data_IF_273377799481
#
_entry.id   IF_273377799481
#
_cell.length_a   1.000
_cell.length_b   1.000
_cell.length_c   1.000
_cell.angle_alpha   90.00
_cell.angle_beta   90.00
_cell.angle_gamma   90.00
#
_symmetry.space_group_name_H-M   'P 1'
#
loop_
_entity.id
_entity.type
_entity.pdbx_description
1 polymer ?
#
# COMPACT_ATOMS: atom_id res chain seq x y z
N UNK A 1 -2.71 22.10 -33.56
CA UNK A 1 -3.32 21.96 -31.97
C UNK A 1 -2.84 22.58 -30.82
N UNK A 2 -3.20 23.49 -30.03
CA UNK A 2 -3.02 24.40 -29.06
C UNK A 2 -2.50 22.88 -27.58
N UNK A 3 -1.22 23.14 -27.37
CA UNK A 3 -0.73 22.34 -26.44
C UNK A 3 -1.95 22.43 -25.17
N UNK A 4 -2.15 21.13 -24.62
CA UNK A 4 -3.21 21.24 -23.80
C UNK A 4 -2.30 20.80 -22.49
N UNK A 5 -2.72 22.33 -21.64
CA UNK A 5 -1.66 21.73 -19.87
C UNK A 5 -2.77 21.38 -18.87
N UNK A 6 -2.15 21.07 -17.86
CA UNK A 6 -2.61 20.39 -16.62
C UNK A 6 -2.49 22.39 -16.04
N UNK A 7 -3.44 21.71 -14.67
CA UNK A 7 -3.97 23.21 -13.86
C UNK A 7 -2.30 23.83 -13.33
N UNK A 8 -1.20 23.48 -13.57
CA UNK A 8 0.18 23.27 -13.18
C UNK A 8 1.07 24.23 -14.34
N UNK A 9 -0.24 24.20 -15.32
CA UNK A 9 1.33 24.83 -16.64
C UNK A 9 1.89 23.67 -17.21
N UNK A 10 2.01 21.80 -16.79
CA UNK A 10 2.57 21.35 -17.00
C UNK A 10 2.18 20.78 -18.57
N UNK A 11 2.78 20.50 -19.76
CA UNK A 11 2.30 19.88 -20.83
C UNK A 11 2.01 18.83 -20.48
N UNK A 12 0.62 18.64 -21.26
CA UNK A 12 -0.13 17.58 -21.30
C UNK A 12 0.24 15.89 -21.92
N UNK A 13 1.36 14.78 -21.73
CA UNK A 13 1.42 14.07 -23.15
C UNK A 13 0.88 13.17 -22.53
N UNK A 14 -0.74 13.23 -22.48
CA UNK A 14 -2.08 12.57 -22.86
C UNK A 14 -2.31 12.32 -24.31
N UNK A 15 -2.01 11.60 -24.83
CA UNK A 15 -2.15 10.97 -26.44
C UNK A 15 -3.73 10.67 -26.32
N UNK A 16 -4.67 11.24 -26.48
CA UNK A 16 -5.60 10.46 -26.72
C UNK A 16 -5.91 9.58 -27.84
N UNK A 17 -7.14 8.39 -27.66
CA UNK A 17 -6.90 7.33 -28.37
C UNK A 17 -6.73 7.68 -29.68
N UNK A 18 -5.77 7.25 -30.68
CA UNK A 18 -5.83 7.29 -32.30
C UNK A 18 -6.34 5.87 -32.64
N UNK A 19 -7.33 5.95 -32.96
CA UNK A 19 -7.81 4.84 -33.99
C UNK A 19 -6.79 4.51 -34.79
N UNK A 20 -6.83 3.21 -34.80
CA UNK A 20 -6.06 2.41 -36.06
C UNK A 20 -7.35 1.73 -37.18
N UNK A 21 -6.79 1.82 -38.67
CA UNK A 21 -7.44 1.54 -39.53
C UNK A 21 -7.53 -0.29 -39.78
N UNK A 22 -7.57 -0.59 -38.63
CA UNK A 22 -7.31 -2.22 -38.64
C UNK A 22 -8.43 -2.80 -37.60
N UNK A 23 -9.01 -4.02 -37.84
CA UNK A 23 -9.88 -4.65 -37.11
C UNK A 23 -9.36 -5.32 -36.10
N UNK A 24 -9.70 -5.32 -34.97
CA UNK A 24 -8.59 -5.65 -33.40
C UNK A 24 -10.03 -6.94 -33.34
N UNK A 25 -9.35 -8.16 -33.44
CA UNK A 25 -9.95 -9.05 -33.22
C UNK A 25 -10.20 -9.44 -32.04
N UNK A 26 -11.31 -9.81 -31.04
CA UNK A 26 -10.97 -9.97 -29.16
C UNK A 26 -10.85 -11.42 -29.26
N UNK A 27 -9.64 -11.85 -28.61
CA UNK A 27 -9.54 -12.81 -27.83
C UNK A 27 -9.55 -13.37 -26.66
N UNK A 28 -9.16 -14.44 -26.24
CA UNK A 28 -10.15 -15.36 -24.70
C UNK A 28 -9.41 -14.35 -23.99
N UNK A 29 -7.75 -14.27 -24.06
CA UNK A 29 -6.88 -13.16 -23.28
C UNK A 29 -7.42 -12.09 -22.67
N UNK A 30 -8.17 -10.92 -24.03
CA UNK A 30 -8.58 -9.77 -24.42
C UNK A 30 -9.63 -10.17 -23.29
N UNK A 31 -10.99 -10.83 -23.62
CA UNK A 31 -11.92 -11.25 -22.23
C UNK A 31 -11.29 -11.21 -20.62
N UNK A 32 -10.11 -12.13 -20.71
CA UNK A 32 -9.97 -12.27 -19.37
C UNK A 32 -9.49 -10.98 -18.25
N UNK A 33 -8.63 -10.55 -19.26
CA UNK A 33 -8.55 -9.01 -18.96
C UNK A 33 -9.46 -8.10 -18.57
N UNK A 34 -10.07 -8.20 -19.48
CA UNK A 34 -11.69 -7.40 -19.16
C UNK A 34 -12.09 -7.47 -18.32
N UNK A 35 -12.55 -8.92 -17.94
CA UNK A 35 -12.93 -9.79 -16.92
C UNK A 35 -12.06 -9.08 -15.53
N UNK A 36 -10.70 -8.94 -15.01
CA UNK A 36 -10.11 -8.59 -14.11
C UNK A 36 -9.86 -7.33 -13.78
N UNK A 37 -10.59 -6.51 -14.91
CA UNK A 37 -11.09 -4.99 -14.68
C UNK A 37 -11.99 -4.83 -13.87
N UNK A 38 -13.40 -5.18 -14.58
CA UNK A 38 -14.30 -5.53 -14.14
C UNK A 38 -14.74 -6.07 -12.86
N UNK A 39 -13.61 -7.12 -12.20
CA UNK A 39 -13.48 -7.56 -10.92
C UNK A 39 -12.94 -6.58 -9.73
N UNK A 40 -11.71 -6.08 -10.19
CA UNK A 40 -11.00 -5.44 -9.19
C UNK A 40 -11.09 -4.29 -9.41
N UNK A 41 -11.39 -3.52 -10.48
CA UNK A 41 -11.59 -1.96 -10.89
C UNK A 41 -10.28 -1.66 -12.11
N UNK A 42 -9.95 -0.41 -11.87
CA UNK A 42 -8.88 -0.33 -12.68
C UNK A 42 -7.28 -1.16 -12.45
N UNK A 43 -6.64 -1.33 -13.42
CA UNK A 43 -5.50 -2.15 -13.04
C UNK A 43 -4.50 -1.36 -13.97
N UNK A 44 -3.18 -1.78 -13.10
CA UNK A 44 -2.16 -0.68 -13.91
C UNK A 44 -1.55 -2.54 -15.15
N UNK A 45 -0.38 -2.22 -15.86
CA UNK A 45 -0.15 -2.60 -17.10
C UNK A 45 0.25 -4.18 -16.61
N UNK A 46 1.04 -3.78 -15.42
CA UNK A 46 1.76 -5.10 -15.25
C UNK A 46 0.99 -6.33 -14.40
N UNK A 47 0.08 -5.95 -13.78
CA UNK A 47 -0.98 -6.75 -13.20
C UNK A 47 -1.92 -7.46 -14.42
N UNK A 48 -2.08 -6.74 -15.49
CA UNK A 48 -2.98 -7.50 -16.20
C UNK A 48 -2.04 -8.40 -17.14
N UNK A 49 -0.88 -7.92 -17.24
CA UNK A 49 0.04 -8.77 -17.76
C UNK A 49 -0.17 -10.47 -16.73
N UNK A 50 0.39 -10.52 -15.47
CA UNK A 50 0.33 -11.43 -14.92
C UNK A 50 -1.24 -12.45 -15.15
N UNK A 51 -2.69 -11.57 -15.29
CA UNK A 51 -3.59 -12.17 -15.55
C UNK A 51 -3.80 -12.72 -17.44
N UNK A 52 -3.04 -12.61 -18.01
CA UNK A 52 -3.21 -12.38 -19.35
C UNK A 52 -2.33 -14.17 -19.77
N UNK A 53 -1.40 -14.80 -18.93
CA UNK A 53 -0.24 -16.01 -18.80
C UNK A 53 0.61 -15.69 -20.32
N UNK A 54 0.69 -14.15 -20.68
CA UNK A 54 1.66 -14.07 -21.85
C UNK A 54 2.94 -14.23 -21.48
N UNK A 55 3.75 -14.76 -22.80
CA UNK A 55 5.15 -15.46 -22.76
C UNK A 55 6.33 -13.44 -22.50
N UNK A 56 5.56 -12.84 -23.27
CA UNK A 56 6.65 -11.49 -22.94
C UNK A 56 5.23 -9.91 -22.86
N UNK A 57 6.09 -9.63 -22.07
CA UNK A 57 5.75 -8.05 -21.84
C UNK A 57 5.44 -6.96 -22.92
N UNK A 58 6.48 -6.86 -23.48
CA UNK A 58 6.25 -5.99 -24.73
C UNK A 58 5.12 -6.28 -25.85
N UNK A 59 4.83 -7.51 -25.97
CA UNK A 59 3.57 -7.84 -26.66
C UNK A 59 2.33 -7.12 -25.87
N UNK A 60 2.20 -7.68 -24.86
CA UNK A 60 1.40 -7.13 -23.89
C UNK A 60 0.91 -5.88 -24.03
N UNK A 61 2.12 -4.70 -23.38
CA UNK A 61 2.27 -4.00 -23.81
C UNK A 61 1.33 -2.57 -25.02
N UNK A 62 2.31 -3.86 -26.15
CA UNK A 62 1.29 -3.41 -27.78
C UNK A 62 0.21 -3.57 -27.50
N UNK A 63 -0.24 -4.42 -27.13
CA UNK A 63 -1.99 -5.19 -26.95
C UNK A 63 -2.90 -3.99 -26.45
N UNK A 64 -2.15 -3.86 -25.63
CA UNK A 64 -3.02 -2.54 -24.71
C UNK A 64 -3.01 -1.18 -25.17
N UNK A 65 -1.82 -1.11 -25.93
CA UNK A 65 -2.00 0.66 -26.56
C UNK A 65 -2.77 0.22 -28.02
N UNK A 66 -3.22 -1.21 -28.89
CA UNK A 66 -4.18 -1.57 -29.67
C UNK A 66 -5.32 -1.48 -29.25
N UNK A 67 -5.87 -2.02 -28.03
CA UNK A 67 -6.93 -1.88 -27.73
C UNK A 67 -7.54 -0.34 -26.81
N UNK A 68 -6.46 0.19 -26.15
CA UNK A 68 -6.91 1.90 -26.23
C UNK A 68 -6.92 2.48 -27.30
N UNK A 69 -6.44 2.31 -28.08
CA UNK A 69 -6.13 3.25 -29.46
C UNK A 69 -7.75 3.20 -29.94
N UNK A 70 -8.16 1.25 -30.51
CA UNK A 70 -9.79 1.14 -31.16
C UNK A 70 -9.53 1.28 -32.50
N UNK A 71 -10.73 1.32 -32.65
CA UNK A 71 -10.98 1.52 -34.25
C UNK A 71 -11.61 2.75 -34.71
N UNK A 72 -11.93 2.82 -35.54
CA UNK A 72 -13.03 4.08 -36.49
C UNK A 72 -14.64 3.69 -35.25
N UNK A 73 -15.11 2.47 -34.68
CA UNK A 73 -15.64 2.42 -33.75
C UNK A 73 -15.50 2.39 -32.62
N UNK A 74 -14.44 2.98 -31.77
CA UNK A 74 -14.26 3.06 -30.66
C UNK A 74 -12.70 2.15 -29.72
N UNK A 75 -12.88 2.30 -28.90
CA UNK A 75 -11.77 2.04 -27.65
C UNK A 75 -12.82 1.01 -27.02
N UNK A 76 -11.43 0.04 -26.65
CA UNK A 76 -11.77 -1.09 -25.83
C UNK A 76 -11.22 -0.46 -24.24
N UNK A 77 -10.69 -0.11 -24.10
CA UNK A 77 -10.09 0.21 -22.74
C UNK A 77 -9.73 2.14 -23.04
N UNK A 78 -9.63 2.40 -21.41
CA UNK A 78 -9.69 3.62 -21.34
C UNK A 78 -8.03 3.93 -20.56
N UNK A 79 -7.74 5.15 -20.29
CA UNK A 79 -6.74 5.59 -19.95
C UNK A 79 -6.76 6.52 -18.78
N UNK A 80 -7.49 6.37 -17.28
CA UNK A 80 -8.12 7.03 -16.58
C UNK A 80 -7.63 8.30 -16.50
N UNK A 81 -7.55 9.70 -16.83
CA UNK A 81 -6.49 10.89 -16.84
C UNK A 81 -5.98 11.22 -15.31
N UNK A 82 -6.66 10.96 -14.33
CA UNK A 82 -6.27 10.52 -13.05
C UNK A 82 -5.24 10.48 -12.74
N UNK A 83 -4.52 9.49 -13.26
CA UNK A 83 -3.61 8.49 -13.28
C UNK A 83 -2.43 9.58 -13.19
N UNK A 84 -1.91 10.49 -14.40
CA UNK A 84 -1.18 11.58 -14.83
C UNK A 84 -0.90 12.61 -13.69
N UNK A 85 -2.34 12.93 -13.00
CA UNK A 85 -2.11 14.10 -11.88
C UNK A 85 -1.49 13.72 -10.70
N UNK A 86 -1.84 11.93 -10.16
CA UNK A 86 -1.84 11.55 -8.98
C UNK A 86 -0.46 11.15 -8.74
N UNK A 87 0.23 10.17 -9.46
CA UNK A 87 1.74 9.74 -9.82
C UNK A 87 2.47 10.50 -10.80
N UNK A 88 3.62 10.56 -9.93
CA UNK A 88 5.07 10.83 -11.67
C UNK A 88 4.64 9.83 -12.50
N UNK A 89 4.00 9.86 -12.92
CA UNK A 89 3.46 8.31 -13.81
C UNK A 89 4.44 8.01 -14.95
N UNK A 90 5.56 9.14 -14.90
CA UNK A 90 6.80 8.64 -16.34
C UNK A 90 7.35 7.93 -16.49
N UNK A 91 7.71 7.27 -15.02
CA UNK A 91 8.03 6.23 -14.45
C UNK A 91 7.57 4.73 -13.97
N UNK A 92 5.72 4.81 -14.17
CA UNK A 92 4.89 3.78 -13.31
C UNK A 92 4.60 3.26 -14.64
N UNK A 93 3.79 1.88 -14.13
CA UNK A 93 3.26 1.52 -15.32
C UNK A 93 1.27 2.28 -15.62
N UNK A 94 1.29 1.99 -16.64
CA UNK A 94 0.08 2.82 -17.13
C UNK A 94 -1.00 1.83 -16.57
N UNK A 95 -2.08 3.03 -15.79
CA UNK A 95 -3.60 2.26 -15.73
C UNK A 95 -4.58 2.32 -16.68
N UNK A 96 -5.30 0.95 -16.96
CA UNK A 96 -6.39 0.85 -17.50
C UNK A 96 -7.50 0.62 -16.66
N UNK A 97 -8.48 1.12 -17.38
CA UNK A 97 -10.19 0.55 -17.15
C UNK A 97 -10.82 0.24 -18.52
N UNK A 98 -11.94 -0.10 -18.01
CA UNK A 98 -12.82 -0.49 -18.82
C UNK A 98 -13.84 0.90 -19.37
N UNK A 99 -14.51 0.89 -20.66
CA UNK A 99 -15.37 1.82 -21.19
C UNK A 99 -16.87 0.71 -21.23
N UNK A 100 -17.82 1.50 -21.96
CA UNK A 100 -19.08 0.92 -22.68
C UNK A 100 -18.87 -0.02 -23.65
N UNK A 101 -17.72 -0.05 -24.48
CA UNK A 101 -17.63 -1.24 -25.49
C UNK A 101 -17.14 -2.73 -25.06
N UNK A 102 -15.91 -2.46 -24.26
CA UNK A 102 -15.78 -3.98 -23.47
C UNK A 102 -16.57 -4.25 -22.16
N UNK A 103 -17.26 -3.28 -21.43
CA UNK A 103 -18.56 -3.59 -20.80
C UNK A 103 -19.71 -4.47 -21.67
N UNK A 104 -19.66 -4.08 -22.96
CA UNK A 104 -20.84 -4.69 -23.78
C UNK A 104 -20.49 -6.09 -24.30
N UNK A 105 -19.04 -6.07 -24.34
CA UNK A 105 -18.48 -7.92 -24.58
C UNK A 105 -18.38 -8.59 -23.74
N UNK A 106 -18.18 -7.99 -22.33
CA UNK A 106 -18.59 -8.54 -20.88
C UNK A 106 -19.78 -9.41 -21.15
N UNK A 107 -21.18 -8.46 -21.62
CA UNK A 107 -22.26 -8.83 -20.98
C UNK A 107 -23.08 -10.25 -22.38
N UNK A 108 -22.18 -10.09 -23.89
CA UNK A 108 -22.59 -11.08 -24.74
C UNK A 108 -21.56 -12.06 -23.96
N UNK A 109 -20.92 -12.21 -23.11
CA UNK A 109 -20.53 -13.38 -23.33
C UNK A 109 -20.46 -14.12 -21.92
N UNK A 110 -21.82 -13.45 -21.30
CA UNK A 110 -22.29 -13.65 -20.20
C UNK A 110 -21.37 -13.80 -18.91
N UNK A 111 -20.09 -12.71 -18.82
CA UNK A 111 -19.41 -12.26 -17.96
C UNK A 111 -19.10 -11.04 -17.00
N UNK A 112 -20.38 -10.65 -17.67
CA UNK A 112 -20.32 -8.87 -16.46
C UNK A 112 -21.26 -9.36 -15.68
N UNK A 113 -20.65 -8.90 -14.29
CA UNK A 113 -21.73 -8.99 -13.10
C UNK A 113 -22.28 -8.05 -12.80
N UNK A 114 -24.01 -7.57 -12.06
CA UNK A 114 -24.69 -6.56 -12.16
C UNK A 114 -24.20 -5.86 -11.43
N UNK A 115 -23.05 -6.12 -10.29
CA UNK A 115 -22.67 -5.51 -9.13
C UNK A 115 -22.03 -3.92 -9.41
N UNK A 116 -22.66 -2.99 -9.31
CA UNK A 116 -22.03 -1.47 -9.15
C UNK A 116 -20.82 -1.40 -8.00
N UNK A 117 -20.02 -0.88 -8.31
CA UNK A 117 -18.69 -0.66 -7.51
C UNK A 117 -19.20 0.92 -6.19
N UNK A 118 -18.59 1.28 -5.62
CA UNK A 118 -19.00 2.37 -4.63
C UNK A 118 -17.94 3.37 -5.55
N UNK A 119 -18.52 4.53 -5.75
CA UNK A 119 -17.71 5.90 -6.18
C UNK A 119 -16.98 6.21 -5.86
N UNK A 120 -15.91 5.82 -5.46
CA UNK A 120 -14.28 6.41 -4.80
C UNK A 120 -13.63 6.90 -5.50
N UNK A 121 -12.46 8.09 -4.90
CA UNK A 121 -12.10 9.12 -5.93
C UNK A 121 -10.72 7.43 -5.74
N UNK A 122 -10.43 8.13 -7.60
CA UNK A 122 -9.59 7.29 -8.62
C UNK A 122 -8.13 6.51 -7.35
N UNK A 123 -7.54 7.28 -6.84
CA UNK A 123 -6.59 6.31 -6.31
C UNK A 123 -7.03 5.27 -5.24
N UNK A 124 -8.44 5.70 -4.26
CA UNK A 124 -8.41 4.64 -3.87
C UNK A 124 -9.09 3.00 -4.26
N UNK A 125 -9.77 3.57 -5.88
CA UNK A 125 -10.29 2.81 -6.12
C UNK A 125 -8.93 1.74 -6.66
N UNK A 126 -8.24 2.46 -7.34
CA UNK A 126 -6.88 1.70 -8.15
C UNK A 126 -6.20 1.16 -7.08
N UNK A 127 -6.27 1.39 -5.50
CA UNK A 127 -5.20 0.85 -4.63
C UNK A 127 -6.38 -0.60 -3.98
N UNK A 128 -7.39 -0.07 -3.96
CA UNK A 128 -8.38 -1.28 -4.09
C UNK A 128 -8.13 -2.45 -4.79
N UNK A 129 -8.49 -1.98 -5.59
CA UNK A 129 -8.03 -2.85 -7.47
C UNK A 129 -6.50 -3.46 -7.17
N UNK A 130 -5.60 -3.10 -7.07
CA UNK A 130 -4.11 -4.03 -6.92
C UNK A 130 -4.43 -5.09 -5.71
N UNK A 131 -5.10 -4.52 -4.39
CA UNK A 131 -5.04 -5.61 -3.41
C UNK A 131 -5.59 -6.42 -3.49
N UNK A 132 -7.15 -6.20 -4.33
CA UNK A 132 -7.56 -7.30 -4.54
C UNK A 132 -6.83 -8.81 -5.51
N UNK A 133 -6.68 -7.61 -6.90
CA UNK A 133 -5.53 -8.83 -7.82
C UNK A 133 -4.59 -9.08 -7.30
N UNK A 134 -3.74 -8.51 -6.51
CA UNK A 134 -2.56 -9.38 -5.88
C UNK A 134 -3.13 -10.58 -4.94
N UNK A 135 -4.12 -10.54 -4.35
CA UNK A 135 -4.52 -11.40 -3.92
C UNK A 135 -4.92 -12.61 -4.14
N UNK A 136 -5.69 -12.09 -5.65
CA UNK A 136 -6.16 -13.36 -6.33
C UNK A 136 -5.22 -13.93 -6.89
N UNK A 137 -4.24 -13.29 -7.75
CA UNK A 137 -2.95 -13.54 -8.81
C UNK A 137 -1.87 -14.67 -7.93
N UNK A 138 -2.30 -14.50 -5.89
CA UNK A 138 -1.72 -15.37 -5.41
C UNK A 138 -2.07 -16.91 -5.46
N UNK A 139 -3.86 -16.50 -5.18
CA UNK A 139 -4.58 -17.81 -5.08
C UNK A 139 -4.07 -18.92 -6.11
N UNK A 140 -4.34 -18.78 -7.48
CA UNK A 140 -3.99 -19.48 -8.35
C UNK A 140 -3.13 -20.63 -8.16
N UNK A 141 -1.42 -20.24 -8.24
CA UNK A 141 -0.28 -20.80 -8.18
C UNK A 141 -0.56 -22.23 -7.28
N UNK A 142 -1.41 -21.58 -6.15
CA UNK A 142 -1.60 -22.61 -5.07
C UNK A 142 -2.74 -23.17 -4.98
N UNK A 143 -3.48 -23.43 -6.21
CA UNK A 143 -4.80 -24.12 -6.25
C UNK A 143 -5.70 -23.51 -5.36
N UNK A 144 -5.92 -22.67 -5.16
CA UNK A 144 -7.01 -21.76 -4.09
C UNK A 144 -8.09 -21.44 -5.08
N UNK A 145 -8.96 -20.66 -4.59
CA UNK A 145 -9.90 -20.31 -5.80
C UNK A 145 -10.83 -19.02 -4.73
N UNK A 146 -9.90 -17.75 -5.68
CA UNK A 146 -10.92 -16.33 -5.29
C UNK A 146 -11.70 -16.11 -5.48
N UNK A 147 -12.89 -15.92 -4.39
CA UNK A 147 -14.45 -16.00 -4.67
C UNK A 147 -14.44 -13.82 -4.52
N UNK A 148 -14.83 -13.75 -5.98
CA UNK A 148 -14.82 -12.41 -5.57
C UNK A 148 -16.23 -11.57 -4.85
N UNK A 149 -16.22 -10.32 -4.62
CA UNK A 149 -17.28 -9.72 -4.01
C UNK A 149 -18.51 -9.98 -4.65
N UNK A 150 -18.76 -10.13 -5.90
CA UNK A 150 -20.19 -9.98 -6.53
C UNK A 150 -20.88 -11.31 -6.77
N UNK A 151 -19.85 -12.52 -6.55
CA UNK A 151 -19.87 -13.90 -6.72
C UNK A 151 -20.88 -13.90 -4.94
N UNK A 152 -19.92 -13.35 -3.83
CA UNK A 152 -20.24 -13.36 -2.21
C UNK A 152 -22.11 -12.38 -2.29
N UNK A 153 -21.84 -11.77 -3.16
CA UNK A 153 -22.95 -10.79 -2.96
C UNK A 153 -23.97 -11.55 -3.48
N UNK A 154 -24.27 -11.86 -4.66
CA UNK A 154 -25.13 -13.13 -4.98
C UNK A 154 -25.52 -13.43 -4.38
N UNK A 155 -25.52 -14.41 -3.49
CA UNK A 155 -25.82 -15.09 -2.20
C UNK A 155 -26.11 -14.89 -0.78
N UNK A 156 -26.16 -13.22 -1.16
CA UNK A 156 -26.58 -12.57 -0.08
C UNK A 156 -27.56 -11.78 0.24
N UNK A 157 -28.52 -11.96 1.08
CA UNK A 157 -29.58 -10.36 0.50
C UNK A 157 -29.42 -9.24 1.43
N UNK A 158 -27.95 -9.10 2.52
CA UNK A 158 -26.83 -8.49 3.53
C UNK A 158 -26.83 -7.32 2.82
N UNK A 159 -27.06 -6.27 3.67
CA UNK A 159 -26.78 -4.92 2.94
C UNK A 159 -24.93 -4.60 2.97
N UNK A 160 -24.51 -5.71 3.30
CA UNK A 160 -22.88 -5.63 3.62
C UNK A 160 -22.59 -4.77 4.80
N UNK A 161 -23.38 -4.51 5.60
CA UNK A 161 -22.91 -3.23 6.45
C UNK A 161 -22.41 -4.45 7.54
N UNK A 162 -21.25 -4.23 8.64
CA UNK A 162 -20.68 -4.58 9.52
C UNK A 162 -21.16 -3.73 10.65
N UNK A 163 -22.21 -4.55 11.28
CA UNK A 163 -23.04 -3.57 13.17
C UNK A 163 -21.82 -3.33 13.81
N UNK A 164 -20.52 -2.39 14.01
CA UNK A 164 -19.68 -2.24 14.65
C UNK A 164 -20.52 -1.49 16.37
N UNK A 165 -21.38 -2.18 16.35
CA UNK A 165 -22.77 -2.16 17.89
C UNK A 165 -21.69 -2.52 19.52
N UNK A 166 -20.60 -3.39 18.92
CA UNK A 166 -19.64 -4.16 19.89
C UNK A 166 -18.70 -3.26 20.49
N UNK A 167 -18.18 -2.03 19.36
CA UNK A 167 -17.37 -1.11 20.34
C UNK A 167 -18.00 0.42 19.65
N UNK A 168 -18.70 0.68 19.43
CA UNK A 168 -19.45 1.95 18.57
C UNK A 168 -20.81 1.90 19.11
N UNK A 169 -21.97 2.09 19.67
CA UNK A 169 -23.10 2.38 19.71
C UNK A 169 -23.84 2.74 18.48
N UNK A 170 -24.56 2.04 17.82
CA UNK A 170 -25.59 2.43 16.52
C UNK A 170 -24.63 2.60 15.68
N UNK A 171 -23.40 2.18 15.31
CA UNK A 171 -22.39 2.42 13.91
C UNK A 171 -22.30 1.15 13.27
N UNK A 172 -22.35 0.83 12.10
CA UNK A 172 -22.09 0.31 10.78
C UNK A 172 -20.73 0.56 10.06
N UNK A 173 -20.21 -0.44 9.51
CA UNK A 173 -19.15 -0.30 8.84
C UNK A 173 -19.03 -0.72 7.11
N UNK A 174 -19.41 -0.32 5.99
CA UNK A 174 -19.14 -0.92 5.05
C UNK A 174 -17.73 -0.78 4.34
N UNK A 175 -17.42 -1.85 4.52
CA UNK A 175 -15.88 -2.33 3.87
C UNK A 175 -15.72 -1.87 2.38
N UNK A 176 -14.53 -1.50 2.33
CA UNK A 176 -14.38 -0.77 1.45
C UNK A 176 -13.79 -2.14 -0.30
N UNK A 177 -13.89 -3.07 0.23
CA UNK A 177 -14.13 -4.43 -0.49
C UNK A 177 -14.11 -6.03 -0.13
N UNK A 178 -14.62 -6.91 -0.51
CA UNK A 178 -14.92 -7.98 0.32
C UNK A 178 -14.77 -9.53 -0.76
N UNK A 179 -14.13 -10.16 -0.12
CA UNK A 179 -13.83 -11.10 -0.67
C UNK A 179 -13.69 -12.17 0.10
N UNK A 180 -13.78 -14.16 -0.71
CA UNK A 180 -13.45 -15.37 -0.13
C UNK A 180 -12.18 -15.90 -0.79
N UNK A 181 -11.80 -16.84 -0.23
CA UNK A 181 -10.59 -17.40 -0.66
C UNK A 181 -11.61 -19.27 -0.39
N UNK A 182 -11.58 -19.94 -1.52
CA UNK A 182 -11.76 -21.42 -1.54
C UNK A 182 -10.48 -22.06 -1.05
N UNK A 183 -10.44 -22.92 0.15
CA UNK A 183 -9.45 -23.90 0.49
C UNK A 183 -9.58 -25.33 -0.11
N UNK A 184 -10.63 -25.53 -0.88
CA UNK A 184 -10.66 -27.22 -1.87
C UNK A 184 -12.03 -27.70 -0.91
N UNK A 185 -12.95 -26.58 -0.28
CA UNK A 185 -13.88 -26.70 0.64
C UNK A 185 -14.24 -26.52 1.45
N UNK A 186 -13.12 -25.71 2.08
CA UNK A 186 -13.01 -25.03 3.24
C UNK A 186 -12.68 -23.59 2.91
N UNK A 187 -13.95 -22.58 3.38
CA UNK A 187 -14.26 -21.10 3.15
C UNK A 187 -13.86 -20.22 3.88
N UNK A 188 -13.27 -18.85 3.70
CA UNK A 188 -12.77 -17.98 4.55
C UNK A 188 -13.00 -16.42 3.92
N UNK A 189 -13.55 -15.61 4.26
CA UNK A 189 -14.56 -14.40 3.69
C UNK A 189 -13.57 -13.34 4.87
N UNK A 190 -13.26 -12.16 3.86
CA UNK A 190 -12.27 -11.06 4.59
C UNK A 190 -13.27 -9.93 4.40
N UNK A 191 -13.34 -8.98 5.05
CA UNK A 191 -13.64 -7.33 4.44
C UNK A 191 -12.47 -6.96 4.86
N UNK A 192 -12.17 -6.04 3.62
CA UNK A 192 -11.06 -5.24 3.34
C UNK A 192 -11.35 -3.95 3.62
N UNK A 193 -10.26 -3.46 4.54
CA UNK A 193 -10.58 -1.37 4.51
C UNK A 193 -8.97 -1.46 4.33
N UNK A 194 -9.28 -0.47 3.42
CA UNK A 194 -8.58 0.38 3.06
C UNK A 194 -7.92 1.94 2.45
N UNK A 195 -7.23 2.11 3.88
CA UNK A 195 -7.37 3.40 4.59
C UNK A 195 -6.15 4.31 3.70
N UNK A 196 -6.59 5.41 3.20
CA UNK A 196 -5.55 6.44 2.44
C UNK A 196 -5.32 7.21 3.64
N UNK A 197 -4.53 7.11 4.26
CA UNK A 197 -4.01 8.23 5.58
C UNK A 197 -4.42 10.20 4.68
N UNK A 198 -4.57 10.44 3.15
CA UNK A 198 -4.83 11.40 2.41
C UNK A 198 -6.20 11.54 1.56
N UNK A 199 -7.22 10.49 2.33
CA UNK A 199 -8.85 11.55 1.66
C UNK A 199 -9.06 12.87 2.70
N UNK A 200 -9.55 13.70 1.88
CA UNK A 200 -10.00 14.82 2.02
C UNK A 200 -10.05 15.76 3.27
N UNK A 201 -9.07 16.23 3.46
CA UNK A 201 -8.74 17.15 4.98
C UNK A 201 -9.85 18.05 5.31
N UNK A 202 -11.03 18.42 4.04
CA UNK A 202 -12.13 18.99 4.05
C UNK A 202 -13.44 17.91 5.11
N UNK A 203 -13.46 17.69 5.85
CA UNK A 203 -14.23 16.12 6.50
C UNK A 203 -15.28 17.03 7.16
N UNK A 204 -17.09 17.03 6.24
CA UNK A 204 -18.21 17.35 6.56
C UNK A 204 -19.14 16.75 8.02
N UNK A 205 -17.95 15.39 8.62
CA UNK A 205 -18.61 14.64 9.20
C UNK A 205 -17.41 14.04 10.30
N UNK A 206 -17.76 13.70 11.33
CA UNK A 206 -16.61 13.87 12.55
C UNK A 206 -16.47 12.37 12.82
N UNK A 207 -17.18 11.33 12.52
CA UNK A 207 -17.53 10.04 12.54
C UNK A 207 -16.78 8.84 11.87
N UNK A 208 -15.72 9.57 10.75
CA UNK A 208 -15.94 8.20 10.08
C UNK A 208 -13.86 8.02 10.68
N UNK A 209 -13.67 6.56 11.43
CA UNK A 209 -12.84 6.01 11.20
C UNK A 209 -11.78 6.43 12.38
N UNK A 210 -10.89 5.72 12.92
CA UNK A 210 -9.88 6.09 13.48
C UNK A 210 -9.35 7.71 14.19
N UNK A 211 -10.14 8.68 13.41
CA UNK A 211 -9.84 10.15 13.53
C UNK A 211 -10.60 10.10 14.81
N UNK A 212 -11.85 9.52 14.56
CA UNK A 212 -12.99 9.93 15.50
C UNK A 212 -12.47 9.78 16.95
N UNK A 213 -11.47 8.57 17.73
CA UNK A 213 -10.89 8.45 18.48
C UNK A 213 -10.34 9.67 18.89
N UNK A 214 -9.10 10.06 18.23
CA UNK A 214 -8.47 11.34 18.01
C UNK A 214 -8.54 12.01 18.77
N UNK A 215 -10.10 12.79 17.56
CA UNK A 215 -11.11 14.31 18.06
C UNK A 215 -12.10 13.89 18.86
N UNK A 216 -12.30 12.77 19.47
CA UNK A 216 -12.91 13.01 21.38
C UNK A 216 -11.93 12.70 21.89
N UNK A 217 -10.75 12.38 21.71
CA UNK A 217 -9.86 12.40 23.20
C UNK A 217 -9.64 13.91 22.88
N UNK A 218 -9.02 14.74 21.60
CA UNK A 218 -8.35 16.19 21.83
C UNK A 218 -9.95 16.96 22.34
N UNK A 219 -11.33 16.69 21.89
CA UNK A 219 -12.63 17.47 22.17
C UNK A 219 -12.52 17.27 24.09
N UNK A 220 -12.19 15.93 24.81
CA UNK A 220 -12.22 15.47 25.85
C UNK A 220 -10.92 16.23 27.04
N UNK A 221 -9.95 15.98 26.09
CA UNK A 221 -8.83 16.51 26.21
C UNK A 221 -8.56 18.06 26.76
N UNK A 222 -9.31 18.91 25.53
CA UNK A 222 -9.61 20.55 25.60
C UNK A 222 -10.73 20.79 26.69
N UNK A 223 -11.86 20.01 26.90
CA UNK A 223 -12.88 20.20 27.98
C UNK A 223 -11.66 20.08 29.61
N UNK A 224 -10.67 19.33 29.46
CA UNK A 224 -10.21 18.99 30.65
C UNK A 224 -9.05 20.18 31.05
N UNK A 225 -8.63 20.74 29.56
CA UNK A 225 -7.66 22.00 29.90
C UNK A 225 -8.22 22.95 30.11
N UNK A 226 -9.64 23.54 29.51
CA UNK A 226 -10.12 24.58 29.76
C UNK A 226 -11.35 25.20 30.82
N UNK A 227 -11.65 23.93 31.61
CA UNK A 227 -12.23 23.63 32.82
C UNK A 227 -11.68 23.59 33.85
N UNK A 228 -10.22 22.70 34.13
CA UNK A 228 -9.66 22.34 35.34
C UNK A 228 -10.13 21.62 36.25
N UNK A 229 -10.76 20.75 34.93
CA UNK A 229 -12.05 19.81 36.08
C UNK A 229 -10.95 18.65 36.53
N UNK A 230 -10.80 18.03 38.32
CA UNK A 230 -10.15 17.04 38.17
C UNK A 230 -10.83 15.40 37.58
N UNK A 231 -9.64 14.81 36.93
CA UNK A 231 -10.16 13.54 36.61
C UNK A 231 -8.97 12.54 37.16
N UNK A 232 -9.48 11.13 36.66
CA UNK A 232 -9.38 10.02 37.21
C UNK A 232 -8.14 9.26 36.41
N UNK A 233 -7.29 8.00 36.82
CA UNK A 233 -6.17 7.41 35.66
C UNK A 233 -7.43 6.48 34.95
N UNK A 234 -8.83 6.32 35.27
CA UNK A 234 -9.12 5.25 33.94
C UNK A 234 -9.79 6.61 32.82
N UNK A 235 -10.23 7.77 33.31
CA UNK A 235 -9.99 8.92 32.32
C UNK A 235 -8.86 9.42 31.74
N UNK A 236 -7.79 9.50 32.19
CA UNK A 236 -6.56 9.82 31.65
C UNK A 236 -6.09 8.34 30.64
N UNK A 237 -6.58 7.60 31.03
CA UNK A 237 -6.58 6.27 29.65
C UNK A 237 -7.26 6.41 28.78
N UNK A 238 -8.70 6.83 29.01
CA UNK A 238 -9.55 6.91 28.13
C UNK A 238 -9.29 8.00 26.79
N UNK A 239 -8.66 9.37 27.46
CA UNK A 239 -8.35 10.34 26.90
C UNK A 239 -6.81 9.97 26.21
N UNK A 240 -5.87 9.28 26.28
CA UNK A 240 -5.11 8.80 25.80
C UNK A 240 -3.93 9.67 26.14
N UNK A 241 -4.25 10.00 27.83
CA UNK A 241 -2.68 10.82 28.03
C UNK A 241 -1.54 10.08 28.78
N UNK A 242 -2.59 9.39 29.59
CA UNK A 242 -1.53 7.59 29.75
C UNK A 242 -1.65 6.39 29.00
N UNK A 243 -0.78 5.57 28.75
CA UNK A 243 -0.63 4.06 28.28
C UNK A 243 -1.50 3.41 28.78
N UNK A 244 -1.28 3.15 29.90
CA UNK A 244 -1.20 1.88 31.10
C UNK A 244 -1.86 2.46 32.62
N UNK A 245 -2.93 1.82 33.21
CA UNK A 245 -2.92 1.55 34.70
C UNK A 245 -3.01 0.45 34.89
N UNK A 246 -2.11 0.78 36.40
CA UNK A 246 -2.12 -0.53 36.95
C UNK A 246 -2.31 -0.32 38.90
N UNK A 247 -2.39 -1.08 39.71
CA UNK A 247 -2.52 -0.76 41.17
C UNK A 247 -1.46 0.10 41.64
N UNK A 248 -1.25 0.64 42.34
CA UNK A 248 -0.27 1.20 42.91
C UNK A 248 0.67 0.96 43.08
N UNK A 249 0.65 -0.43 44.30
CA UNK A 249 1.78 -1.40 44.60
C UNK A 249 2.59 -1.76 43.05
N UNK A 250 2.35 -1.95 42.43
CA UNK A 250 2.85 -2.51 41.01
C UNK A 250 3.17 -1.28 39.88
N UNK A 251 3.10 -0.14 40.33
CA UNK A 251 3.45 0.75 39.44
C UNK A 251 4.81 0.81 38.96
N UNK A 252 5.78 0.65 40.10
CA UNK A 252 6.94 0.91 39.96
C UNK A 252 7.88 -0.69 39.30
N UNK A 253 7.53 -1.60 39.62
CA UNK A 253 7.12 -2.87 39.15
C UNK A 253 7.13 -2.68 37.51
N UNK A 254 6.14 -2.22 37.80
CA UNK A 254 5.37 -2.09 35.84
C UNK A 254 5.74 -1.13 35.11
N UNK A 255 6.54 -0.31 35.68
CA UNK A 255 7.39 0.75 34.81
C UNK A 255 8.79 0.47 34.62
N UNK A 256 9.35 -0.49 35.91
CA UNK A 256 10.84 -1.26 35.16
C UNK A 256 10.93 -2.10 34.55
N UNK A 257 9.99 -3.36 34.52
CA UNK A 257 9.65 -3.90 33.38
C UNK A 257 9.42 -3.67 31.66
N UNK A 258 8.60 -2.60 31.91
CA UNK A 258 9.21 -1.59 30.84
C UNK A 258 10.59 -0.97 30.36
N UNK A 259 10.55 -0.31 31.30
CA UNK A 259 12.17 -0.05 31.07
C UNK A 259 13.46 -0.70 30.51
N UNK A 260 13.23 -2.24 31.03
CA UNK A 260 14.19 -3.73 30.81
C UNK A 260 13.99 -4.37 29.67
N UNK A 261 12.55 -3.91 28.90
CA UNK A 261 12.78 -3.93 27.47
C UNK A 261 13.35 -3.13 26.72
N UNK A 262 13.10 -2.10 27.03
CA UNK A 262 14.21 -0.98 26.10
C UNK A 262 14.88 -1.08 26.31
N UNK A 263 15.90 -1.11 27.22
CA UNK A 263 17.17 -1.05 27.31
C UNK A 263 17.70 -2.10 26.74
N UNK A 264 17.35 -3.39 26.45
CA UNK A 264 17.00 -4.62 26.08
C UNK A 264 17.02 -4.78 24.77
N UNK A 265 17.24 -3.84 23.83
CA UNK A 265 17.14 -2.99 22.52
C UNK A 265 18.41 -2.15 21.90
N UNK A 266 18.97 -2.23 21.13
CA UNK A 266 19.98 -1.50 20.35
C UNK A 266 20.11 0.09 21.11
N UNK A 267 20.64 0.82 21.38
CA UNK A 267 20.30 1.90 21.88
C UNK A 267 20.68 2.88 21.13
N UNK A 268 21.22 3.12 20.11
CA UNK A 268 21.52 4.33 19.01
C UNK A 268 20.06 4.15 18.25
N UNK A 269 19.91 2.75 17.75
CA UNK A 269 18.30 2.55 16.90
C UNK A 269 17.29 2.98 17.84
N UNK A 270 17.14 3.05 19.37
CA UNK A 270 15.78 2.74 19.84
C UNK A 270 16.13 4.84 20.29
N UNK A 271 17.47 5.53 20.06
CA UNK A 271 17.28 6.88 19.73
C UNK A 271 16.82 7.93 18.66
N UNK A 272 17.38 6.78 18.03
CA UNK A 272 17.13 7.68 16.63
C UNK A 272 15.33 7.25 16.11
N UNK A 273 14.95 5.82 16.75
CA UNK A 273 13.66 5.45 16.62
C UNK A 273 12.94 6.98 17.09
N UNK A 274 13.00 7.14 18.48
CA UNK A 274 12.55 8.21 19.59
C UNK A 274 12.41 9.44 18.36
N UNK A 275 13.44 10.13 18.34
CA UNK A 275 13.96 11.40 17.25
C UNK A 275 13.02 11.41 16.30
N UNK A 276 12.87 9.98 15.56
CA UNK A 276 12.20 10.06 14.25
C UNK A 276 11.21 10.80 15.00
N UNK A 277 10.28 9.66 15.45
CA UNK A 277 8.41 10.31 15.81
C UNK A 277 8.50 11.20 16.37
N UNK A 278 8.89 11.90 17.28
CA UNK A 278 8.97 13.16 18.11
C UNK A 278 9.60 14.56 17.01
N UNK A 279 10.41 14.12 16.04
CA UNK A 279 10.84 15.37 15.33
C UNK A 279 10.33 15.37 13.88
N UNK A 280 9.72 14.58 13.61
CA UNK A 280 9.22 14.41 11.97
C UNK A 280 7.70 13.75 12.04
N UNK A 281 7.48 13.40 13.10
CA UNK A 281 6.23 12.70 13.33
C UNK A 281 4.68 13.52 12.52
N UNK A 282 5.00 15.11 12.18
CA UNK A 282 4.16 15.39 11.57
C UNK A 282 4.21 16.19 10.32
N UNK A 283 5.82 15.33 9.37
CA UNK A 283 5.93 15.70 8.06
C UNK A 283 4.53 14.41 7.16
N UNK A 284 4.71 15.07 5.96
CA UNK A 284 3.89 14.12 4.76
C UNK A 284 4.82 12.98 5.08
N UNK A 285 3.92 11.89 4.99
CA UNK A 285 3.85 10.75 4.80
C UNK A 285 5.30 9.95 4.00
N UNK A 286 5.36 10.34 2.83
CA UNK A 286 6.63 10.08 1.98
C UNK A 286 8.06 11.11 2.18
N UNK A 287 7.76 12.19 3.19
CA UNK A 287 9.12 12.38 3.81
C UNK A 287 9.30 12.05 4.55
N UNK A 288 8.46 11.64 5.76
CA UNK A 288 8.71 10.71 6.97
C UNK A 288 9.02 9.23 6.39
N UNK A 289 8.70 9.17 5.69
CA UNK A 289 9.17 7.78 4.97
C UNK A 289 10.96 7.88 4.48
N UNK A 290 11.40 8.76 3.53
CA UNK A 290 12.32 9.48 3.19
C UNK A 290 13.41 9.43 4.41
N UNK A 291 13.21 10.26 5.42
CA UNK A 291 13.94 10.65 6.53
C UNK A 291 14.51 9.16 7.64
N UNK A 292 13.16 8.53 7.40
CA UNK A 292 13.35 7.04 8.01
C UNK A 292 14.24 6.57 7.23
N UNK A 293 14.32 5.92 6.09
CA UNK A 293 14.73 5.60 5.43
C UNK A 293 16.07 5.95 5.36
N UNK A 294 16.94 7.22 5.94
CA UNK A 294 17.66 7.73 5.98
C UNK A 294 18.79 6.91 7.03
N UNK A 295 17.84 7.62 7.83
CA UNK A 295 18.02 7.18 9.17
C UNK A 295 18.45 5.84 9.88
N UNK A 296 17.74 4.74 8.84
CA UNK A 296 18.09 3.48 9.08
C UNK A 296 19.15 3.35 8.01
N UNK A 297 19.91 3.65 6.84
CA UNK A 297 21.06 3.68 6.25
C UNK A 297 22.08 3.71 7.43
N UNK A 298 21.98 5.25 7.80
CA UNK A 298 22.81 5.59 8.71
C UNK A 298 23.33 4.79 9.35
N UNK A 299 22.62 4.15 10.24
CA UNK A 299 22.16 3.05 11.94
C UNK A 299 23.01 1.72 11.15
N UNK A 300 22.51 1.23 10.12
CA UNK A 300 22.86 0.37 9.65
C UNK A 300 24.80 0.69 8.79
N UNK A 301 25.29 1.53 8.78
CA UNK A 301 26.57 1.69 8.04
C UNK A 301 27.29 2.29 9.47
N UNK A 302 26.67 3.16 10.43
CA UNK A 302 27.13 3.52 11.30
C UNK A 302 27.57 2.76 12.96
N UNK A 303 26.64 1.77 13.03
CA UNK A 303 27.01 0.91 14.27
C UNK A 303 26.62 -0.22 13.69
N UNK A 304 27.68 -0.90 14.79
CA UNK A 304 27.79 -2.53 15.00
C UNK A 304 26.46 -3.43 15.27
N UNK A 305 25.59 -2.65 15.89
CA UNK A 305 24.79 -3.69 16.89
C UNK A 305 23.36 -4.19 15.86
N UNK A 306 23.22 -3.60 14.24
CA UNK A 306 23.00 -4.41 13.26
C UNK A 306 23.61 -5.52 13.15
N UNK A 307 25.16 -5.98 13.24
CA UNK A 307 25.73 -7.23 12.53
C UNK A 307 25.32 -7.82 13.66
N UNK A 308 25.85 -7.54 15.30
CA UNK A 308 26.08 -8.40 16.41
C UNK A 308 24.11 -8.74 16.53
N UNK A 309 22.81 -7.91 15.64
CA UNK A 309 21.55 -8.68 16.05
C UNK A 309 21.40 -9.77 15.08
N UNK A 310 22.11 -9.92 13.97
CA UNK A 310 22.00 -11.28 13.04
C UNK A 310 22.67 -12.02 13.63
N UNK A 311 24.35 -11.83 14.12
CA UNK A 311 24.83 -13.18 14.65
C UNK A 311 24.22 -14.07 15.80
N UNK A 312 24.03 -12.81 16.47
CA UNK A 312 22.91 -13.73 18.10
C UNK A 312 21.51 -14.05 17.48
N UNK A 313 20.63 -13.83 16.65
CA UNK A 313 19.94 -14.90 16.18
C UNK A 313 20.37 -15.74 15.61
N UNK A 314 21.49 -16.00 14.80
CA UNK A 314 22.14 -17.01 13.90
C UNK A 314 22.46 -18.00 15.01
N UNK A 315 22.94 -17.62 15.80
CA UNK A 315 23.42 -18.52 17.25
C UNK A 315 22.67 -18.88 17.82
N UNK A 316 21.39 -18.35 18.41
CA UNK A 316 20.66 -18.70 19.10
C UNK A 316 20.82 -18.10 20.50
N UNK A 317 21.46 -17.44 20.56
CA UNK A 317 22.02 -16.72 22.01
C UNK A 317 21.45 -15.07 22.19
N UNK A 318 21.12 -14.55 23.33
CA UNK A 318 21.02 -13.41 23.68
C UNK A 318 21.80 -12.39 22.97
N UNK A 319 21.13 -11.13 21.76
CA UNK A 319 21.85 -10.20 21.95
C UNK A 319 22.71 -9.62 22.81
N UNK A 320 23.97 -8.90 22.50
CA UNK A 320 24.46 -7.65 23.32
C UNK A 320 25.03 -6.43 23.14
N UNK A 321 23.87 -5.89 22.50
CA UNK A 321 24.12 -4.53 21.95
C UNK A 321 24.37 -3.80 23.18
N UNK A 322 25.85 -3.27 22.62
CA UNK A 322 26.82 -1.38 22.89
C UNK A 322 26.41 -0.24 22.53
N UNK A 323 25.78 -0.11 21.23
CA UNK A 323 25.66 1.06 20.37
C UNK A 323 27.06 1.24 20.02
N UNK A 324 27.99 0.11 19.89
CA UNK A 324 29.47 0.71 19.20
C UNK A 324 29.48 1.15 17.57
N UNK A 325 30.35 2.42 17.30
CA UNK A 325 30.12 3.17 15.78
C UNK A 325 31.02 2.09 15.33
N UNK A 326 30.71 1.18 14.21
CA UNK A 326 31.96 1.60 13.41
C UNK A 326 33.29 2.30 13.20
N UNK A 327 34.46 1.61 13.24
CA UNK A 327 35.66 2.37 13.18
C UNK A 327 35.66 1.91 11.81
N UNK A 328 36.43 3.53 10.49
CA UNK A 328 37.09 3.41 9.53
C UNK A 328 37.84 2.62 9.96
N UNK A 329 38.49 1.37 8.95
CA UNK A 329 39.29 0.59 9.07
C UNK A 329 40.65 1.16 8.40
N UNK A 330 41.78 0.89 8.72
CA UNK A 330 42.90 1.05 8.39
C UNK A 330 42.56 1.19 6.56
N UNK A 331 43.27 2.00 6.03
CA UNK A 331 42.83 1.94 4.16
C UNK A 331 44.13 0.88 3.69
N UNK A 332 43.12 0.30 2.62
CA UNK A 332 43.56 -1.15 2.19
C UNK A 332 44.85 -0.69 1.66
N UNK A 333 45.70 -1.16 1.79
CA UNK A 333 47.40 -1.24 0.85
C UNK A 333 47.37 -0.54 -0.36
N UNK A 334 48.20 -0.04 -0.82
CA UNK A 334 47.80 0.62 -2.44
C UNK A 334 48.43 -0.55 -3.18
N UNK A 335 47.52 -1.42 -4.38
CA UNK A 335 47.76 -2.23 -4.78
C UNK A 335 48.95 -1.89 -5.86
N UNK A 336 49.68 -3.40 -6.00
CA UNK A 336 51.00 -3.83 -6.90
C UNK A 336 50.69 -3.36 -8.38
N UNK A 337 51.20 -2.94 -8.96
CA UNK A 337 50.88 -2.90 -10.61
C UNK A 337 50.73 -3.80 -11.07
N UNK A 338 50.89 -4.88 -10.68
CA UNK A 338 50.27 -6.41 -11.36
C UNK A 338 48.17 -6.79 -10.85
N UNK A 339 48.03 -6.11 -9.57
CA UNK A 339 46.83 -6.21 -8.87
C UNK A 339 46.15 -4.97 -9.55
N UNK A 340 46.32 -4.08 -9.82
CA UNK A 340 45.93 -2.79 -10.17
C UNK A 340 46.01 -3.20 -11.76
N UNK A 341 46.56 -3.51 -12.77
CA UNK A 341 46.16 -4.19 -13.96
C UNK A 341 45.19 -5.34 -14.30
N UNK A 342 45.23 -6.48 -12.90
CA UNK A 342 44.08 -7.68 -12.73
C UNK A 342 42.99 -7.06 -12.28
N UNK A 343 43.12 -5.79 -11.74
CA UNK A 343 41.39 -5.12 -11.38
C UNK A 343 40.54 -4.79 -12.10
N UNK A 344 42.01 -3.98 -13.65
CA UNK A 344 40.97 -3.52 -14.65
C UNK A 344 40.98 -4.39 -15.38
N UNK A 345 41.65 -5.22 -16.11
CA UNK A 345 41.19 -6.60 -16.54
C UNK A 345 39.80 -6.82 -16.23
N UNK A 346 39.67 -7.46 -14.77
CA UNK A 346 38.58 -7.63 -13.97
C UNK A 346 37.46 -6.69 -14.77
N UNK A 347 37.61 -5.53 -14.51
CA UNK A 347 36.68 -4.41 -14.37
C UNK A 347 35.93 -3.93 -16.17
N UNK A 348 36.56 -4.37 -17.17
CA UNK A 348 36.91 -4.36 -18.18
C UNK A 348 36.19 -6.00 -18.78
N UNK A 349 36.09 -6.77 -18.32
CA UNK A 349 35.32 -8.21 -18.68
C UNK A 349 34.20 -8.40 -18.36
N UNK A 350 34.12 -7.38 -16.96
CA UNK A 350 32.70 -7.54 -16.67
C UNK A 350 31.98 -8.52 -16.06
N UNK A 351 32.94 -9.61 -15.43
CA UNK A 351 33.10 -10.83 -14.56
C UNK A 351 33.13 -10.12 -12.95
N UNK A 352 32.30 -9.60 -12.53
CA UNK A 352 31.78 -9.40 -10.98
C UNK A 352 31.13 -10.36 -10.66
#
# INVERSE_FOLDING_TARGET
MPLQTDTLTRRIRFAPPQPIDQRIDITDSDLALFEAIHRHGPLPSHYLFAFTGKSHFNSHQHRLTKLYNGTAHGAYLVRPSQQFASFHARYQPVVYDLNEKSKQLLIEHGKLSPYIKRLDPFLHRLMSACVGASIELSCTPRGLTYIPRHAILKRTDSPMELPLSQFVPQKSLVPDDVFGIDYGGSYRFFAVEIDRNTESIERRKIDQNTFGKKLTCYIDAMKILLTDEAFDAAEALRVGLINEVVPHDQLLARAEAIARQIVALPPVAVRMMKEFVVRFGNLPDDQAWHVQNLMNALLIQTTMDGEEGRQAFNEKRPPNFTGTLRRRGEPWPDLSEEEAKRLDEAYRSGEY
#
